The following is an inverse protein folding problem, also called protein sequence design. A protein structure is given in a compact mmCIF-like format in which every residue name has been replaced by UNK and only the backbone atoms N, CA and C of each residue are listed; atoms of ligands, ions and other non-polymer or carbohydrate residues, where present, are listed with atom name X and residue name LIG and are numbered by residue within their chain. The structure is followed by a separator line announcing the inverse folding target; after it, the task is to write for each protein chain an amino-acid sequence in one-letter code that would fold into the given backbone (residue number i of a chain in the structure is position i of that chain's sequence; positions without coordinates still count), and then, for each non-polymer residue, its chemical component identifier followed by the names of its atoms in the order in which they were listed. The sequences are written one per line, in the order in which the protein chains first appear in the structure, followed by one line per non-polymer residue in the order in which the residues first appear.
data_IF_353896161868
#
_entry.id   IF_353896161868
#
_cell.length_a   1.000
_cell.length_b   1.000
_cell.length_c   1.000
_cell.angle_alpha   90.00
_cell.angle_beta   90.00
_cell.angle_gamma   90.00
#
_symmetry.space_group_name_H-M   'P 1'
#
loop_
_entity.id
_entity.type
_entity.pdbx_description
1 polymer ?
#
# COMPACT_ATOMS: atom_id res chain seq x y z
N UNK A 1 -16.63 14.40 1.89
CA UNK A 1 -15.81 14.74 3.69
C UNK A 1 -17.54 15.13 3.74
N UNK A 2 -17.78 16.30 3.74
CA UNK A 2 -18.47 17.00 4.50
C UNK A 2 -19.79 16.26 4.11
N UNK A 3 -20.31 16.38 2.94
CA UNK A 3 -21.61 15.71 2.88
C UNK A 3 -21.96 14.50 3.28
N UNK A 4 -20.66 13.40 3.43
CA UNK A 4 -20.93 12.14 4.29
C UNK A 4 -20.90 12.01 5.62
N UNK A 5 -19.97 12.77 6.10
CA UNK A 5 -20.42 12.67 7.66
C UNK A 5 -21.29 13.63 8.33
N UNK A 6 -21.64 14.43 7.96
CA UNK A 6 -22.84 15.44 8.55
C UNK A 6 -24.26 14.00 8.21
N UNK A 7 -24.11 13.52 7.31
CA UNK A 7 -24.96 11.96 7.55
C UNK A 7 -25.33 11.18 8.07
N UNK A 8 -23.79 10.58 8.72
CA UNK A 8 -23.55 9.47 9.77
C UNK A 8 -23.63 10.05 11.12
N UNK A 9 -23.59 11.18 10.88
CA UNK A 9 -23.63 12.25 12.47
C UNK A 9 -25.24 12.19 12.99
N UNK A 10 -25.95 12.51 11.75
CA UNK A 10 -27.53 12.43 11.90
C UNK A 10 -28.11 11.00 12.34
N UNK A 11 -27.39 10.31 11.37
CA UNK A 11 -27.77 8.97 11.71
C UNK A 11 -27.51 8.48 13.11
N UNK A 12 -26.04 8.34 13.28
CA UNK A 12 -25.79 8.05 14.92
C UNK A 12 -26.06 9.15 16.09
N UNK A 13 -26.79 10.30 15.70
CA UNK A 13 -27.60 11.05 16.82
C UNK A 13 -29.17 10.49 16.94
N UNK A 14 -29.50 9.97 15.63
CA UNK A 14 -31.18 9.13 16.21
C UNK A 14 -30.82 8.12 16.71
N UNK A 15 -29.80 7.44 16.52
CA UNK A 15 -29.12 5.72 17.62
C UNK A 15 -29.01 6.20 18.89
N UNK A 16 -28.46 7.46 19.04
CA UNK A 16 -28.13 7.55 20.89
C UNK A 16 -29.56 7.89 21.11
N UNK A 17 -30.70 8.73 20.24
CA UNK A 17 -31.81 9.36 20.60
C UNK A 17 -32.43 7.69 21.06
N UNK A 18 -32.69 6.98 20.08
CA UNK A 18 -33.63 5.62 20.22
C UNK A 18 -32.87 4.61 21.44
N UNK A 19 -31.51 5.09 22.04
CA UNK A 19 -30.78 4.09 22.98
C UNK A 19 -30.99 5.14 24.30
N UNK A 20 -31.25 6.43 24.84
CA UNK A 20 -30.74 7.00 25.64
C UNK A 20 -31.78 8.34 26.13
N UNK A 21 -32.92 8.29 24.65
CA UNK A 21 -34.24 9.65 25.32
C UNK A 21 -35.09 8.29 24.93
N UNK A 22 -35.37 7.52 24.88
CA UNK A 22 -36.79 6.56 24.26
C UNK A 22 -37.23 6.83 22.46
N UNK A 23 -36.35 7.91 22.30
CA UNK A 23 -36.91 7.74 20.55
C UNK A 23 -37.01 6.21 19.91
N UNK A 24 -37.78 6.24 18.58
CA UNK A 24 -38.21 5.26 18.03
C UNK A 24 -38.15 5.18 16.42
N UNK A 25 -36.51 6.01 15.88
CA UNK A 25 -36.30 6.42 14.53
C UNK A 25 -35.66 5.13 13.50
N UNK A 26 -35.11 3.90 14.09
CA UNK A 26 -34.73 2.80 14.00
C UNK A 26 -35.71 1.69 14.37
N UNK A 27 -36.87 1.48 14.86
CA UNK A 27 -37.41 1.11 15.36
C UNK A 27 -38.20 0.02 14.34
N UNK A 28 -37.92 -1.42 14.17
CA UNK A 28 -38.61 -2.13 13.20
C UNK A 28 -39.59 -1.78 12.71
N UNK A 29 -40.76 -1.60 13.73
CA UNK A 29 -41.97 -1.46 13.16
C UNK A 29 -42.48 0.18 12.46
N UNK A 30 -41.44 0.28 12.26
CA UNK A 30 -41.58 1.84 11.41
C UNK A 30 -40.96 1.79 10.31
N UNK A 31 -39.97 0.56 9.47
CA UNK A 31 -39.18 -0.07 8.54
C UNK A 31 -37.60 0.43 8.51
N UNK A 32 -37.39 1.07 10.51
CA UNK A 32 -36.19 1.81 10.83
C UNK A 32 -34.70 1.18 10.76
N UNK A 33 -34.82 -0.06 10.46
CA UNK A 33 -33.85 -1.03 9.98
C UNK A 33 -33.18 -1.07 9.14
N UNK A 34 -34.30 -1.01 7.86
CA UNK A 34 -34.01 -0.50 6.23
C UNK A 34 -33.34 1.56 6.21
N UNK A 35 -33.59 2.42 6.78
CA UNK A 35 -33.91 3.59 7.04
C UNK A 35 -32.02 3.68 7.82
N UNK A 36 -32.23 2.59 8.52
CA UNK A 36 -30.08 2.89 8.88
C UNK A 36 -29.32 2.36 8.18
N UNK A 37 -29.48 1.30 7.49
CA UNK A 37 -28.70 0.87 6.31
C UNK A 37 -28.51 2.21 5.29
N UNK A 38 -29.81 2.74 4.57
CA UNK A 38 -29.32 3.39 3.43
C UNK A 38 -28.54 5.07 4.39
N UNK A 39 -28.65 5.32 5.84
CA UNK A 39 -27.83 6.85 6.06
C UNK A 39 -26.87 6.12 5.67
N UNK A 40 -26.90 4.80 6.51
CA UNK A 40 -25.23 4.40 6.96
C UNK A 40 -24.16 4.29 5.74
N UNK A 41 -25.00 3.28 4.41
CA UNK A 41 -24.32 3.59 3.85
C UNK A 41 -24.14 4.30 2.57
N UNK A 42 -25.08 5.54 2.81
CA UNK A 42 -24.58 6.75 2.09
C UNK A 42 -23.21 7.48 2.71
N UNK A 43 -23.29 7.38 3.96
CA UNK A 43 -21.75 7.49 4.43
C UNK A 43 -20.20 6.76 3.92
N UNK A 44 -21.16 5.37 3.85
CA UNK A 44 -20.00 4.61 4.03
C UNK A 44 -19.71 4.43 2.46
N UNK A 45 -20.13 4.23 1.42
CA UNK A 45 -19.65 4.55 -0.02
C UNK A 45 -19.00 5.70 -0.87
N UNK A 46 -19.39 6.78 -0.29
CA UNK A 46 -18.43 7.93 0.05
C UNK A 46 -16.76 7.59 0.40
N UNK A 47 -16.98 7.46 2.04
CA UNK A 47 -15.86 6.89 2.46
C UNK A 47 -14.60 6.55 1.91
N UNK A 48 -14.84 5.17 1.39
CA UNK A 48 -13.85 4.54 0.83
C UNK A 48 -13.43 5.13 -0.62
N UNK A 49 -13.25 6.21 -0.95
CA UNK A 49 -12.55 6.90 -1.89
C UNK A 49 -12.60 8.63 -1.33
N UNK A 50 -13.05 8.52 0.09
CA UNK A 50 -12.07 9.80 1.00
C UNK A 50 -11.07 9.23 1.36
N UNK A 51 -11.04 8.09 1.19
CA UNK A 51 -9.67 7.29 1.48
C UNK A 51 -9.11 6.95 0.72
N UNK A 52 -9.44 6.86 -0.28
CA UNK A 52 -8.57 6.75 -1.72
C UNK A 52 -7.94 7.42 -2.89
N UNK A 53 -8.69 8.45 -3.19
CA UNK A 53 -8.76 9.74 -3.53
C UNK A 53 -7.18 10.30 -3.79
N UNK A 54 -6.75 10.33 -2.39
CA UNK A 54 -5.62 10.68 -1.77
C UNK A 54 -4.08 10.00 -2.68
N UNK A 55 -4.36 8.91 -2.04
CA UNK A 55 -3.72 7.50 -2.83
C UNK A 55 -3.26 7.17 -4.22
N UNK A 56 -4.43 7.76 -5.11
CA UNK A 56 -4.32 7.97 -6.57
C UNK A 56 -3.35 9.17 -7.11
N UNK A 57 -3.84 10.19 -6.07
CA UNK A 57 -2.54 11.50 -5.97
C UNK A 57 -1.40 11.26 -5.91
N UNK A 58 -0.93 10.42 -4.98
CA UNK A 58 0.52 10.10 -4.57
C UNK A 58 1.28 9.18 -5.66
N UNK A 59 0.15 8.47 -6.35
CA UNK A 59 0.90 7.60 -7.55
C UNK A 59 0.99 8.69 -8.68
N UNK A 60 0.04 9.31 -9.12
CA UNK A 60 0.35 10.53 -10.28
C UNK A 60 1.52 11.15 -9.41
N UNK A 61 2.19 11.83 -8.70
CA UNK A 61 3.53 11.82 -8.51
C UNK A 61 4.67 11.14 -9.32
N UNK A 62 4.40 10.11 -8.27
CA UNK A 62 5.30 8.91 -8.24
C UNK A 62 5.76 7.98 -10.29
N UNK A 63 4.61 8.18 -10.72
CA UNK A 63 5.35 7.55 -12.10
C UNK A 63 5.85 8.17 -13.33
N UNK A 64 5.50 9.95 -13.14
CA UNK A 64 6.07 10.63 -13.96
C UNK A 64 7.49 11.18 -13.33
N UNK A 65 8.04 10.99 -12.31
CA UNK A 65 9.38 11.38 -11.87
C UNK A 65 10.19 9.96 -11.82
N UNK A 66 9.64 8.48 -11.60
CA UNK A 66 10.36 7.22 -11.88
C UNK A 66 10.34 7.06 -13.18
N UNK A 67 9.48 6.80 -13.89
CA UNK A 67 9.21 7.06 -15.30
C UNK A 67 10.23 8.19 -16.59
N UNK A 68 10.49 9.32 -15.66
CA UNK A 68 11.25 10.20 -16.44
C UNK A 68 10.70 10.94 -17.40
N UNK A 69 9.43 11.07 -17.58
CA UNK A 69 8.04 11.33 -18.29
C UNK A 69 7.07 12.16 -17.97
N UNK A 70 6.63 13.63 -18.43
CA UNK A 70 5.50 13.91 -17.84
C UNK A 70 3.95 13.01 -18.20
N UNK A 71 3.38 13.45 -17.01
CA UNK A 71 1.59 12.72 -16.60
C UNK A 71 0.82 12.61 -17.88
N UNK A 72 0.61 11.18 -18.14
CA UNK A 72 0.05 10.95 -19.59
C UNK A 72 -1.54 11.44 -19.18
N UNK A 73 -2.25 12.22 -20.41
CA UNK A 73 -3.86 12.65 -20.06
C UNK A 73 -4.27 13.45 -18.91
N UNK A 74 -3.74 14.08 -17.80
CA UNK A 74 -3.91 15.42 -16.97
C UNK A 74 -5.01 15.30 -17.31
N UNK A 75 -5.85 16.18 -18.70
CA UNK A 75 -6.95 16.42 -18.23
C UNK A 75 -8.36 15.30 -17.75
N UNK A 76 -8.23 14.65 -18.63
CA UNK A 76 -8.77 13.53 -18.31
C UNK A 76 -8.34 12.56 -16.91
N UNK A 77 -7.40 12.42 -16.27
CA UNK A 77 -7.10 12.20 -14.92
C UNK A 77 -7.84 13.51 -13.67
N UNK A 78 -8.33 14.53 -14.08
CA UNK A 78 -8.88 15.45 -13.62
C UNK A 78 -10.22 15.45 -13.21
N UNK A 79 -10.84 15.26 -14.58
CA UNK A 79 -12.36 14.88 -14.96
C UNK A 79 -12.53 13.68 -14.52
N UNK A 80 -11.80 12.24 -14.95
CA UNK A 80 -11.84 11.25 -13.94
C UNK A 80 -12.34 11.17 -12.38
N UNK A 81 -11.53 12.00 -11.58
CA UNK A 81 -11.39 12.32 -10.53
C UNK A 81 -12.57 12.80 -9.79
N UNK A 82 -13.40 13.75 -10.58
CA UNK A 82 -14.20 14.39 -10.30
C UNK A 82 -15.20 13.61 -10.38
N UNK A 83 -15.50 13.05 -11.19
CA UNK A 83 -16.30 12.18 -11.66
C UNK A 83 -16.70 10.83 -10.94
N UNK A 84 -15.70 10.66 -10.76
CA UNK A 84 -15.14 9.51 -8.88
C UNK A 84 -15.96 10.19 -8.06
N UNK A 85 -15.94 11.29 -7.77
CA UNK A 85 -15.96 12.07 -6.52
C UNK A 85 -17.61 12.30 -6.89
N UNK A 86 -17.99 12.78 -7.47
CA UNK A 86 -19.78 12.71 -7.84
C UNK A 86 -20.21 11.53 -7.53
N UNK A 87 -19.58 10.27 -8.23
CA UNK A 87 -20.68 9.50 -8.50
C UNK A 87 -20.46 8.32 -6.84
N UNK A 88 -19.99 8.34 -5.94
CA UNK A 88 -19.40 7.98 -5.00
C UNK A 88 -21.00 8.80 -3.93
N UNK A 89 -21.84 9.38 -4.48
CA UNK A 89 -22.81 9.65 -2.99
C UNK A 89 -23.84 9.40 -4.32
N UNK A 90 -23.96 8.23 -5.34
CA UNK A 90 -25.05 7.99 -6.00
C UNK A 90 -25.14 6.22 -6.12
N UNK A 91 -24.13 5.92 -5.42
CA UNK A 91 -24.58 4.12 -5.37
C UNK A 91 -24.32 3.34 -4.31
N UNK A 92 -24.60 4.48 -2.90
CA UNK A 92 -24.38 3.30 -1.82
C UNK A 92 -25.19 1.86 -2.05
N UNK A 93 -26.45 2.27 -2.33
CA UNK A 93 -27.47 0.74 -2.41
C UNK A 93 -26.96 -0.69 -2.75
N UNK A 94 -25.91 -0.72 -3.14
CA UNK A 94 -25.16 -1.62 -3.77
C UNK A 94 -24.82 -2.55 -2.49
N UNK A 95 -24.76 -1.98 -1.36
CA UNK A 95 -24.30 -2.25 -0.30
C UNK A 95 -25.33 -3.01 0.43
N UNK A 96 -27.04 -2.91 -0.37
CA UNK A 96 -28.10 -3.39 0.16
C UNK A 96 -29.00 -4.21 -0.88
N UNK A 97 -28.33 -4.73 -1.84
CA UNK A 97 -29.03 -5.17 -2.66
C UNK A 97 -29.59 -6.64 -2.35
N UNK A 98 -29.26 -7.23 -1.24
CA UNK A 98 -30.14 -8.41 -0.82
C UNK A 98 -30.95 -8.11 0.16
N UNK A 99 -31.00 -6.83 0.35
CA UNK A 99 -32.17 -6.25 1.03
C UNK A 99 -33.70 -6.27 0.53
N UNK A 100 -33.90 -6.39 -0.65
CA UNK A 100 -34.73 -6.35 -1.40
C UNK A 100 -35.31 -4.64 -1.65
N UNK A 101 -34.61 -4.13 -0.63
CA UNK A 101 -35.32 -2.56 -0.71
C UNK A 101 -34.92 -1.72 -1.35
N UNK A 102 -34.27 -2.03 -3.00
CA UNK A 102 -33.30 -0.84 -3.45
C UNK A 102 -33.93 -1.12 -4.80
N UNK A 103 -34.14 0.22 -5.76
CA UNK A 103 -34.28 0.41 -6.80
C UNK A 103 -32.51 -0.34 -8.30
N UNK A 104 -32.50 -1.27 -8.18
CA UNK A 104 -31.42 -2.58 -8.34
C UNK A 104 -30.87 -2.13 -9.41
N UNK A 105 -31.62 -1.46 -10.80
CA UNK A 105 -31.29 -1.30 -12.60
C UNK A 105 -30.36 0.44 -11.95
N UNK A 106 -30.93 1.10 -11.67
CA UNK A 106 -30.06 2.66 -11.08
C UNK A 106 -28.88 2.10 -10.35
N UNK A 107 -29.06 1.58 -9.14
CA UNK A 107 -27.96 1.28 -8.12
C UNK A 107 -26.30 0.46 -9.15
N UNK A 108 -27.10 -0.35 -9.65
CA UNK A 108 -26.30 -1.63 -10.56
C UNK A 108 -25.64 -0.69 -11.80
N UNK A 109 -26.26 0.07 -12.57
CA UNK A 109 -26.05 0.94 -13.61
C UNK A 109 -25.14 2.20 -13.18
N UNK A 110 -25.07 2.65 -11.90
CA UNK A 110 -24.27 4.05 -11.55
C UNK A 110 -23.24 3.58 -10.56
N UNK A 111 -23.18 1.91 -10.28
CA UNK A 111 -21.74 0.87 -9.72
C UNK A 111 -21.08 0.91 -11.20
N UNK A 112 -21.76 0.11 -12.06
CA UNK A 112 -20.65 0.13 -13.31
C UNK A 112 -19.99 1.09 -13.75
N UNK A 113 -21.07 2.17 -14.21
CA UNK A 113 -20.43 3.94 -14.36
C UNK A 113 -19.20 4.48 -13.63
N UNK A 114 -18.69 3.67 -12.44
CA UNK A 114 -17.77 4.33 -11.81
C UNK A 114 -16.39 3.35 -12.48
N UNK A 115 -16.82 2.46 -13.16
CA UNK A 115 -15.70 1.98 -13.39
C UNK A 115 -15.21 2.47 -14.60
N UNK A 116 -15.53 3.10 -15.69
CA UNK A 116 -15.31 3.63 -16.22
C UNK A 116 -14.04 5.01 -16.01
N UNK A 117 -14.39 5.72 -15.42
CA UNK A 117 -13.37 6.89 -14.52
C UNK A 117 -11.87 6.45 -13.96
N UNK A 118 -12.24 5.51 -13.07
CA UNK A 118 -11.09 4.53 -12.57
C UNK A 118 -10.51 3.52 -13.91
N UNK A 119 -10.91 2.84 -14.73
CA UNK A 119 -9.97 2.49 -15.81
C UNK A 119 -9.43 3.96 -16.61
N UNK A 120 -9.97 5.23 -16.98
CA UNK A 120 -9.47 5.80 -17.36
C UNK A 120 -7.68 6.38 -16.73
N UNK A 121 -8.19 6.32 -15.28
CA UNK A 121 -6.66 6.82 -14.35
C UNK A 121 -5.91 5.02 -14.26
N UNK A 122 -5.97 4.29 -15.08
CA UNK A 122 -4.97 2.95 -15.16
C UNK A 122 -4.38 3.30 -16.65
N UNK A 123 -4.89 3.93 -17.59
CA UNK A 123 -4.60 3.98 -18.99
C UNK A 123 -3.37 4.87 -18.83
N UNK A 124 -3.94 5.93 -18.28
CA UNK A 124 -3.12 7.03 -18.23
C UNK A 124 -2.01 6.75 -16.99
N UNK A 125 -1.95 5.79 -16.42
CA UNK A 125 -0.82 5.41 -15.25
C UNK A 125 -0.20 4.79 -16.45
N UNK A 126 -0.46 3.94 -16.94
CA UNK A 126 0.13 3.18 -18.00
C UNK A 126 1.01 4.16 -19.08
N UNK A 127 0.05 4.73 -19.61
CA UNK A 127 0.68 5.81 -20.56
C UNK A 127 1.60 6.56 -20.16
N UNK A 128 1.55 6.84 -18.97
CA UNK A 128 2.93 7.37 -18.10
C UNK A 128 4.31 6.89 -17.89
N UNK A 129 4.00 5.61 -17.71
CA UNK A 129 5.26 4.11 -17.64
C UNK A 129 5.61 4.06 -19.04
N UNK A 130 4.67 4.17 -19.97
CA UNK A 130 4.99 3.59 -21.85
C UNK A 130 5.99 4.38 -22.37
N UNK A 131 7.08 3.49 -22.65
CA UNK A 131 8.42 4.30 -23.16
C UNK A 131 9.27 5.56 -22.47
N UNK A 132 8.69 5.27 -21.21
CA UNK A 132 9.19 6.15 -20.37
C UNK A 132 10.56 5.34 -20.12
N UNK A 133 12.03 6.07 -19.22
CA UNK A 133 13.14 5.47 -18.59
C UNK A 133 12.55 4.90 -17.59
N UNK A 134 12.49 3.73 -16.82
CA UNK A 134 12.02 3.41 -15.39
C UNK A 134 13.18 3.01 -14.61
N UNK A 135 13.07 3.20 -13.57
CA UNK A 135 14.35 3.16 -12.34
C UNK A 135 13.49 2.49 -11.31
N UNK A 136 13.87 1.50 -10.63
CA UNK A 136 12.89 0.43 -9.80
C UNK A 136 13.09 0.82 -8.38
N UNK A 137 13.26 2.37 -7.98
CA UNK A 137 13.09 2.90 -6.53
C UNK A 137 12.00 1.90 -5.48
N UNK A 138 12.38 2.09 -4.58
CA UNK A 138 10.83 1.68 -3.34
C UNK A 138 10.03 2.34 -3.76
N UNK A 139 9.52 3.97 -4.27
CA UNK A 139 8.22 4.07 -4.15
C UNK A 139 7.83 3.58 -6.18
N UNK A 140 8.46 3.74 -6.73
CA UNK A 140 7.95 2.88 -8.02
C UNK A 140 7.80 1.02 -7.73
N UNK A 141 8.14 0.65 -7.16
CA UNK A 141 7.44 -1.12 -6.93
C UNK A 141 6.36 -0.61 -6.23
N UNK A 142 6.53 0.29 -4.95
CA UNK A 142 4.53 -0.09 -4.11
C UNK A 142 4.14 0.39 -5.35
N UNK A 143 4.28 1.42 -6.09
CA UNK A 143 2.91 1.97 -6.75
C UNK A 143 2.84 0.94 -8.21
N UNK A 144 3.47 0.27 -8.28
CA UNK A 144 3.53 -1.04 -9.68
C UNK A 144 2.40 -2.22 -8.95
N UNK A 145 2.99 -2.37 -7.45
CA UNK A 145 2.00 -3.51 -6.57
C UNK A 145 0.40 -2.83 -6.36
N UNK A 146 0.31 -1.81 -6.10
CA UNK A 146 -0.88 -1.02 -5.96
C UNK A 146 -1.61 -1.18 -7.12
N UNK A 147 -0.78 -0.56 -8.31
CA UNK A 147 -1.94 -0.92 -9.32
C UNK A 147 -2.07 -2.55 -9.86
N UNK A 148 -1.26 -3.41 -9.80
CA UNK A 148 -1.51 -4.64 -9.83
C UNK A 148 -3.04 -5.00 -9.15
N UNK A 149 -2.94 -4.98 -7.52
CA UNK A 149 -3.50 -5.40 -6.85
C UNK A 149 -4.69 -4.48 -6.77
N UNK A 150 -5.10 -2.96 -6.82
CA UNK A 150 -6.25 -2.34 -7.01
C UNK A 150 -6.65 -3.09 -8.65
N UNK A 151 -5.77 -3.21 -9.51
CA UNK A 151 -7.05 -3.69 -10.51
C UNK A 151 -7.78 -5.34 -10.25
N UNK A 152 -7.21 -6.11 -9.53
CA UNK A 152 -8.25 -7.45 -9.16
C UNK A 152 -9.05 -6.62 -8.14
N UNK A 153 -9.05 -5.89 -7.50
CA UNK A 153 -9.92 -5.19 -6.26
C UNK A 153 -11.18 -4.54 -7.19
N UNK A 154 -10.62 -4.01 -7.94
CA UNK A 154 -11.31 -3.01 -8.97
C UNK A 154 -12.22 -4.13 -10.01
N UNK A 155 -11.57 -5.30 -10.16
CA UNK A 155 -12.09 -6.55 -11.12
C UNK A 155 -13.50 -6.87 -10.26
N UNK A 156 -12.74 -7.26 -9.28
CA UNK A 156 -14.40 -8.15 -8.56
C UNK A 156 -15.04 -7.02 -7.90
N UNK A 157 -14.99 -5.60 -7.78
CA UNK A 157 -15.89 -4.88 -7.65
C UNK A 157 -16.73 -4.84 -8.70
N UNK A 158 -16.32 -5.23 -10.02
CA UNK A 158 -17.21 -4.71 -11.24
C UNK A 158 -18.28 -6.53 -11.01
N UNK A 159 -17.89 -7.23 -10.27
CA UNK A 159 -18.81 -8.60 -10.58
C UNK A 159 -19.61 -8.06 -9.15
N UNK A 160 -19.39 -7.59 -8.07
CA UNK A 160 -20.57 -7.08 -6.96
C UNK A 160 -21.18 -6.08 -7.61
N UNK A 161 -20.78 -4.89 -8.49
CA UNK A 161 -21.90 -4.52 -8.90
C UNK A 161 -22.94 -4.83 -9.68
N UNK A 162 -22.67 -6.02 -10.34
CA UNK A 162 -23.92 -7.41 -10.81
C UNK A 162 -24.93 -7.52 -9.78
N UNK A 163 -25.86 -7.23 -9.67
CA UNK A 163 -26.95 -8.03 -8.63
C UNK A 163 -26.85 -9.98 -8.31
N UNK A 164 -27.05 -9.93 -9.68
CA UNK A 164 -27.10 -11.46 -10.14
C UNK A 164 -25.60 -12.10 -9.97
N UNK A 165 -25.00 -11.30 -9.81
CA UNK A 165 -23.58 -11.91 -8.81
C UNK A 165 -24.02 -11.89 -6.87
N UNK A 166 -23.97 -10.52 -6.71
CA UNK A 166 -24.18 -10.21 -5.78
C UNK A 166 -24.84 -11.10 -4.49
N UNK A 167 -25.92 -11.30 -5.04
CA UNK A 167 -27.01 -12.18 -4.32
C UNK A 167 -26.72 -13.76 -4.33
N UNK A 168 -25.63 -14.34 -4.36
CA UNK A 168 -24.54 -15.33 -3.93
C UNK A 168 -23.53 -15.19 -3.41
N UNK A 169 -22.67 -13.92 -3.65
CA UNK A 169 -21.68 -13.30 -2.70
C UNK A 169 -21.92 -12.44 -1.21
N UNK A 170 -22.75 -11.87 -1.21
CA UNK A 170 -23.53 -10.89 -0.20
C UNK A 170 -22.72 -11.63 1.43
N UNK A 171 -22.50 -10.69 1.80
CA UNK A 171 -21.99 -11.01 3.15
C UNK A 171 -20.86 -12.26 3.34
N UNK A 172 -20.13 -13.24 2.24
CA UNK A 172 -19.45 -13.97 2.29
C UNK A 172 -18.37 -13.55 1.95
N UNK A 173 -16.96 -14.09 2.12
CA UNK A 173 -15.87 -13.87 1.89
C UNK A 173 -15.21 -13.64 0.57
N UNK A 174 -15.78 -13.74 -0.37
CA UNK A 174 -15.91 -12.85 -1.36
C UNK A 174 -15.93 -11.36 -1.30
N UNK A 175 -16.55 -10.69 -0.61
CA UNK A 175 -16.54 -9.09 -0.59
C UNK A 175 -15.74 -9.21 0.89
N UNK A 176 -15.69 -9.47 1.67
CA UNK A 176 -13.93 -9.60 2.33
C UNK A 176 -13.44 -9.41 1.29
N UNK A 177 -12.59 -10.70 0.51
CA UNK A 177 -11.04 -10.58 -0.60
C UNK A 177 -11.38 -9.19 -1.28
N UNK A 178 -12.71 -8.85 -2.12
CA UNK A 178 -12.68 -7.75 -2.74
C UNK A 178 -12.48 -6.19 -1.99
N UNK A 179 -12.88 -6.13 -0.79
CA UNK A 179 -12.61 -4.93 0.15
C UNK A 179 -11.29 -4.97 0.41
N UNK A 180 -10.66 -6.16 0.87
CA UNK A 180 -9.25 -6.40 1.36
C UNK A 180 -7.99 -5.85 -0.18
N UNK A 181 -8.57 -6.35 -1.50
CA UNK A 181 -8.07 -6.05 -2.49
C UNK A 181 -7.70 -4.53 -2.60
N UNK A 182 -8.76 -3.69 -2.26
CA UNK A 182 -8.62 -2.54 -2.97
C UNK A 182 -8.13 -2.09 -1.60
N UNK A 183 -8.50 -1.68 -0.20
CA UNK A 183 -7.60 -1.33 0.98
C UNK A 183 -6.58 -1.66 0.93
N UNK A 184 -5.53 -3.16 0.59
CA UNK A 184 -3.99 -3.35 1.05
C UNK A 184 -3.36 -2.37 -0.04
N UNK A 185 -3.97 -2.88 -1.07
CA UNK A 185 -3.49 -1.69 -2.22
C UNK A 185 -3.04 -0.30 -1.67
N UNK A 186 -4.12 0.11 -0.93
CA UNK A 186 -3.64 1.47 -0.62
C UNK A 186 -2.71 1.63 0.73
N UNK A 187 -2.67 0.62 1.31
CA UNK A 187 -1.75 0.39 2.87
C UNK A 187 -0.30 -0.02 2.42
N UNK A 188 0.27 -0.73 1.20
CA UNK A 188 1.33 -0.13 0.58
C UNK A 188 1.95 1.03 0.10
N UNK A 189 0.87 1.83 -0.44
CA UNK A 189 1.15 3.56 -0.32
C UNK A 189 1.15 4.09 0.95
N UNK A 190 0.61 4.08 2.44
CA UNK A 190 0.85 4.22 3.21
C UNK A 190 1.86 4.08 3.86
N UNK A 191 2.62 2.87 3.44
CA UNK A 191 4.03 2.60 4.02
C UNK A 191 4.93 3.89 3.38
N UNK A 192 4.79 3.85 1.97
CA UNK A 192 4.99 4.50 1.03
C UNK A 192 5.17 6.25 1.41
N UNK A 193 3.68 6.38 1.70
CA UNK A 193 3.62 8.18 2.11
C UNK A 193 4.41 8.22 4.23
N UNK A 194 4.58 7.46 4.80
CA UNK A 194 5.64 7.27 6.08
C UNK A 194 6.89 7.24 5.33
N UNK A 195 7.50 6.88 4.62
CA UNK A 195 8.67 7.05 4.39
C UNK A 195 9.19 8.37 3.41
N UNK A 196 8.07 9.12 3.07
CA UNK A 196 8.23 10.94 2.60
C UNK A 196 8.40 11.59 3.92
N UNK A 197 7.87 10.99 5.19
CA UNK A 197 8.01 12.26 6.06
C UNK A 197 9.46 12.55 6.58
N UNK A 198 10.32 11.48 6.45
CA UNK A 198 11.74 12.00 6.75
C UNK A 198 12.24 12.71 5.54
N UNK A 199 11.79 12.39 4.11
CA UNK A 199 12.14 13.66 3.21
C UNK A 199 11.42 14.94 3.58
N UNK A 200 9.76 14.94 3.96
CA UNK A 200 9.61 16.50 4.48
C UNK A 200 9.98 16.93 5.53
N UNK A 201 10.57 15.96 6.63
CA UNK A 201 11.74 16.13 7.54
C UNK A 201 12.74 17.08 7.01
N UNK A 202 13.65 16.76 6.18
CA UNK A 202 14.40 16.90 5.70
C UNK A 202 14.62 18.41 4.74
N UNK A 203 13.74 18.80 4.16
CA UNK A 203 12.71 19.83 3.01
C UNK A 203 12.79 21.15 4.68
N UNK A 204 12.09 20.57 5.91
CA UNK A 204 11.76 21.29 6.68
C UNK A 204 13.06 21.73 7.37
N UNK A 205 13.76 20.86 7.78
CA UNK A 205 15.04 21.20 8.17
C UNK A 205 16.06 21.92 7.32
N UNK A 206 16.21 22.03 5.95
CA UNK A 206 16.98 22.31 5.40
C UNK A 206 16.10 23.86 5.53
N UNK A 207 15.12 24.47 5.23
CA UNK A 207 14.23 25.19 5.21
C UNK A 207 14.23 26.08 6.10
N UNK A 208 14.71 25.48 7.42
CA UNK A 208 14.69 26.24 8.83
C UNK A 208 16.00 26.50 9.14
N UNK A 209 16.71 25.66 9.31
CA UNK A 209 18.88 25.73 9.73
C UNK A 209 19.74 25.27 8.78
N UNK A 210 18.80 25.56 7.17
CA UNK A 210 20.31 24.96 6.67
C UNK A 210 21.19 26.34 6.39
N UNK A 211 22.11 26.18 6.53
CA UNK A 211 22.83 27.41 6.30
C UNK A 211 23.53 27.92 4.67
N UNK A 212 22.86 29.25 4.65
CA UNK A 212 23.39 29.83 3.67
C UNK A 212 24.44 29.34 2.46
N UNK A 213 24.87 28.83 1.71
CA UNK A 213 25.89 28.84 0.50
C UNK A 213 26.40 29.97 0.23
N UNK A 214 25.72 31.24 0.42
CA UNK A 214 26.40 32.78 0.36
C UNK A 214 26.73 32.77 1.33
N UNK A 215 26.97 32.25 2.87
CA UNK A 215 27.81 32.56 4.22
C UNK A 215 28.89 31.77 3.62
N UNK A 216 28.88 30.47 3.48
CA UNK A 216 30.28 29.88 3.54
C UNK A 216 31.03 30.27 2.07
N UNK A 217 30.79 30.47 1.24
CA UNK A 217 31.61 31.41 0.19
C UNK A 217 31.98 32.74 1.13
N UNK A 218 31.52 33.32 2.19
CA UNK A 218 32.28 34.56 2.88
C UNK A 218 33.23 34.40 3.90
N UNK A 219 32.68 32.73 4.72
CA UNK A 219 33.92 32.61 5.43
C UNK A 219 34.82 31.48 5.24
N UNK A 220 34.84 31.21 3.96
CA UNK A 220 36.04 30.14 3.38
C UNK A 220 37.30 31.15 3.37
N UNK A 221 38.63 30.45 3.47
CA UNK A 221 39.61 31.21 3.81
C UNK A 221 40.01 31.34 2.25
N UNK A 222 39.71 32.18 0.97
CA UNK A 222 40.40 32.83 0.25
C UNK A 222 41.86 32.35 -0.34
N UNK A 223 42.17 31.61 -1.04
CA UNK A 223 43.43 30.98 -1.03
C UNK A 223 44.37 31.63 -2.10
N UNK A 224 43.91 33.22 -2.40
CA UNK A 224 44.90 34.16 -2.65
C UNK A 224 45.50 34.67 -1.45
N UNK A 225 44.63 35.00 -0.17
CA UNK A 225 45.20 35.99 0.69
C UNK A 225 45.42 34.84 1.90
N UNK A 226 45.82 33.18 2.11
CA UNK A 226 46.60 32.53 2.31
C UNK A 226 47.85 32.10 1.69
N UNK A 227 47.90 32.43 0.28
CA UNK A 227 49.33 32.29 -0.28
C UNK A 227 50.17 33.88 0.13
N UNK A 228 49.46 34.95 -0.50
CA UNK A 228 50.04 35.67 0.18
C UNK A 228 50.70 36.16 1.33
N UNK A 229 50.43 35.50 2.48
CA UNK A 229 50.61 35.63 4.04
C UNK A 229 51.89 34.86 3.90
N UNK A 230 51.65 33.44 3.19
CA UNK A 230 53.21 32.80 3.23
C UNK A 230 54.31 33.11 2.47
N UNK A 231 53.85 34.44 1.48
CA UNK A 231 54.55 34.91 0.59
C UNK A 231 55.38 36.39 1.48
N UNK A 232 55.26 36.78 2.80
CA UNK A 232 54.92 37.61 3.24
C UNK A 232 56.00 37.53 4.46
N UNK A 233 56.47 36.11 4.85
CA UNK A 233 57.28 35.66 5.65
C UNK A 233 58.56 36.10 5.15
N UNK A 234 59.40 37.19 6.33
CA UNK A 234 61.13 36.70 5.55
C UNK A 234 61.96 35.42 5.77
N UNK A 235 62.64 34.90 5.05
CA UNK A 235 63.62 33.84 4.58
C UNK A 235 64.73 33.98 6.01
N UNK A 236 64.34 33.45 7.07
CA UNK A 236 65.09 33.19 8.46
C UNK A 236 66.38 32.24 7.75
N UNK A 237 67.78 33.06 7.19
CA UNK A 237 69.19 32.24 7.08
C UNK A 237 69.54 31.69 8.28
N UNK A 238 70.26 30.86 8.48
CA UNK A 238 70.93 29.79 9.34
C UNK A 238 71.40 28.41 9.51
N UNK A 239 72.16 28.42 8.46
CA UNK A 239 72.92 27.25 8.54
C UNK A 239 73.29 26.74 10.20
N UNK A 240 73.63 25.76 10.84
CA UNK A 240 73.76 24.99 11.86
C UNK A 240 73.74 23.75 11.88
N UNK A 241 74.72 22.94 10.81
CA UNK A 241 74.41 21.20 11.29
C UNK A 241 75.67 20.83 12.22
N UNK A 242 75.38 19.78 13.19
CA UNK A 242 75.78 18.08 12.94
C UNK A 242 74.94 17.31 13.51
N UNK A 243 75.21 16.30 12.93
CA UNK A 243 74.77 14.96 13.40
C UNK A 243 73.62 14.05 12.88
N UNK A 244 74.37 12.66 11.84
CA UNK A 244 73.58 11.91 11.65
C UNK A 244 73.82 10.85 12.89
N UNK A 245 72.64 10.45 13.25
CA UNK A 245 72.77 8.76 13.59
C UNK A 245 71.55 8.21 12.57
N UNK A 246 71.92 6.82 12.16
CA UNK A 246 71.47 6.14 11.52
C UNK A 246 69.81 5.42 12.03
N UNK A 247 69.26 4.82 10.56
CA UNK A 247 68.12 4.52 10.66
C UNK A 247 67.92 3.33 11.82
N UNK A 248 66.83 3.16 12.66
CA UNK A 248 66.52 2.44 13.54
C UNK A 248 64.81 2.45 13.84
N UNK A 249 64.06 1.15 12.83
CA UNK A 249 63.18 0.91 13.11
C UNK A 249 62.34 0.32 14.73
N UNK A 250 61.40 1.40 15.23
CA UNK A 250 61.01 1.29 16.58
C UNK A 250 59.04 1.41 16.11
N UNK A 251 58.71 0.40 16.60
CA UNK A 251 57.49 0.14 16.33
C UNK A 251 56.60 1.22 17.72
N UNK A 252 55.55 1.29 17.69
CA UNK A 252 54.20 1.88 18.70
C UNK A 252 54.15 1.56 19.95
N UNK A 253 53.81 2.58 20.66
CA UNK A 253 53.26 1.72 21.58
C UNK A 253 51.90 2.37 22.01
N UNK A 254 50.72 1.71 22.02
CA UNK A 254 49.42 2.22 22.74
C UNK A 254 49.28 1.60 23.82
N UNK A 255 49.31 1.93 25.01
CA UNK A 255 49.19 1.60 26.68
C UNK A 255 48.68 2.65 28.15
N UNK A 256 47.61 2.42 27.97
CA UNK A 256 46.96 2.25 29.15
C UNK A 256 45.37 2.33 29.18
N UNK A 257 44.74 0.86 29.20
CA UNK A 257 44.87 -0.15 30.80
C UNK A 257 44.49 0.18 32.01
N UNK A 258 42.83 0.02 31.76
CA UNK A 258 42.25 -0.66 32.84
C UNK A 258 41.88 -2.01 32.58
N UNK A 259 42.05 -2.82 33.84
CA UNK A 259 41.69 -4.19 33.84
C UNK A 259 39.81 -4.38 34.21
N UNK A 260 39.05 -5.69 33.91
CA UNK A 260 39.08 -6.72 33.10
C UNK A 260 37.78 -7.42 32.72
N UNK A 261 37.49 -8.91 32.97
CA UNK A 261 38.08 -9.72 33.05
C UNK A 261 37.42 -10.92 31.83
N UNK A 262 38.00 -11.40 30.47
CA UNK A 262 38.09 -12.87 30.56
C UNK A 262 37.17 -13.90 30.26
N UNK A 263 36.72 -14.10 29.13
CA UNK A 263 36.26 -15.83 28.67
C UNK A 263 36.20 -15.58 27.70
N UNK A 264 37.30 -16.72 26.87
CA UNK A 264 37.22 -17.59 25.93
C UNK A 264 36.06 -17.82 24.77
N UNK A 265 36.01 -17.93 23.74
CA UNK A 265 36.92 -19.01 22.78
C UNK A 265 36.53 -18.31 20.99
N UNK A 266 37.52 -19.26 20.22
CA UNK A 266 37.50 -19.21 18.89
C UNK A 266 36.29 -20.03 18.09
N UNK A 267 36.29 -19.74 16.78
CA UNK A 267 37.14 -19.65 15.85
C UNK A 267 36.74 -19.41 14.67
N UNK A 268 37.30 -18.74 13.08
CA UNK A 268 36.85 -18.98 11.85
C UNK A 268 37.82 -19.70 10.97
N UNK A 269 37.40 -20.43 10.05
CA UNK A 269 38.16 -20.89 8.80
C UNK A 269 37.20 -21.10 8.01
N UNK A 270 36.88 -20.74 6.43
CA UNK A 270 37.80 -20.54 5.58
C UNK A 270 37.35 -21.63 4.61
N UNK A 271 36.59 -21.63 3.71
CA UNK A 271 36.67 -22.24 2.03
C UNK A 271 37.72 -22.99 1.75
N UNK A 272 37.92 -24.32 0.91
CA UNK A 272 37.16 -24.30 -0.10
C UNK A 272 37.04 -25.18 -1.25
N UNK A 273 36.17 -25.65 -1.97
CA UNK A 273 37.03 -26.01 -3.49
C UNK A 273 35.89 -27.47 -3.64
N UNK A 274 35.19 -27.01 -4.60
CA UNK A 274 34.76 -28.20 -5.99
C UNK A 274 33.73 -29.31 -5.76
N UNK A 275 33.41 -29.72 -7.19
CA UNK A 275 32.79 -31.01 -7.77
C UNK A 275 31.67 -31.65 -7.50
N UNK A 276 30.64 -31.88 -8.42
CA UNK A 276 29.97 -33.07 -8.15
C UNK A 276 30.82 -34.10 -9.70
N UNK A 277 30.12 -35.16 -9.95
CA UNK A 277 28.84 -35.80 -9.93
C UNK A 277 28.41 -37.04 -9.40
N UNK A 278 27.55 -37.92 -9.92
CA UNK A 278 26.80 -39.17 -10.22
C UNK A 278 25.68 -40.02 -9.55
N UNK A 279 24.88 -40.00 -9.77
CA UNK A 279 23.75 -41.20 -10.30
C UNK A 279 23.43 -42.03 -9.11
N UNK A 280 21.91 -42.85 -9.18
CA UNK A 280 21.27 -43.49 -8.59
C UNK A 280 20.93 -43.65 -7.18
N UNK A 281 19.26 -43.69 -6.78
CA UNK A 281 18.43 -44.33 -7.63
C UNK A 281 18.10 -45.62 -7.08
N UNK A 282 17.12 -45.34 -6.00
CA UNK A 282 16.05 -46.85 -6.12
C UNK A 282 14.63 -46.04 -5.31
N UNK A 283 14.09 -47.63 -5.68
CA UNK A 283 12.65 -47.05 -5.06
C UNK A 283 12.36 -48.50 -4.51
N UNK A 284 11.41 -48.48 -3.15
CA UNK A 284 10.42 -49.33 -2.29
C UNK A 284 9.85 -48.66 -1.39
N UNK A 285 8.59 -49.56 -0.87
CA UNK A 285 7.61 -49.92 -1.40
C UNK A 285 6.15 -49.26 -0.04
N UNK A 286 5.03 -49.21 -0.99
CA UNK A 286 4.02 -48.99 0.02
C UNK A 286 3.91 -50.45 0.71
N UNK A 287 2.87 -50.45 2.06
CA UNK A 287 1.58 -51.07 2.47
C UNK A 287 0.32 -50.24 2.33
N UNK A 288 -0.26 -51.08 2.15
CA UNK A 288 -1.78 -51.15 1.26
C UNK A 288 -2.43 -50.97 2.52
N UNK A 289 -3.90 -50.33 2.88
CA UNK A 289 -5.00 -50.78 3.67
C UNK A 289 -6.08 -50.90 3.07
N UNK A 290 -6.86 -51.36 3.09
CA UNK A 290 -7.84 -51.44 2.34
C UNK A 290 -9.62 -50.85 2.95
N UNK A 291 -10.44 -49.85 2.10
CA UNK A 291 -11.64 -49.51 2.68
C UNK A 291 -12.50 -49.36 1.23
N UNK A 292 -13.55 -50.50 1.59
CA UNK A 292 -14.25 -50.00 0.11
C UNK A 292 -15.68 -49.73 1.68
N UNK A 293 -16.42 -49.25 0.79
CA UNK A 293 -17.03 -48.76 -0.51
C UNK A 293 -18.82 -47.83 -0.96
N UNK A 294 -18.65 -47.29 -1.42
CA UNK A 294 -19.72 -46.15 -1.69
C UNK A 294 -20.35 -45.42 -2.47
N UNK A 295 -20.32 -45.76 -4.18
CA UNK A 295 -20.53 -44.88 -4.90
C UNK A 295 -21.86 -45.05 -5.12
N UNK A 296 -22.96 -43.63 -4.97
CA UNK A 296 -23.96 -43.34 -5.64
C UNK A 296 -24.12 -43.36 -7.02
N UNK A 297 -24.79 -44.22 -7.79
CA UNK A 297 -25.26 -43.98 -9.22
C UNK A 297 -26.16 -42.88 -9.75
N UNK A 298 -25.69 -42.20 -10.67
CA UNK A 298 -26.11 -40.62 -11.32
C UNK A 298 -27.08 -41.67 -12.72
N UNK A 299 -28.47 -41.36 -12.46
CA UNK A 299 -29.10 -42.05 -13.26
C UNK A 299 -29.71 -40.68 -13.56
N UNK A 300 -29.51 -40.15 -14.80
CA UNK A 300 -29.88 -38.72 -15.84
C UNK A 300 -31.24 -39.17 -16.84
N UNK A 301 -32.40 -39.10 -16.29
CA UNK A 301 -33.53 -38.42 -16.97
C UNK A 301 -34.52 -37.28 -16.80
N UNK A 302 -34.26 -36.84 -18.08
CA UNK A 302 -35.33 -35.10 -17.87
C UNK A 302 -36.35 -34.94 -18.69
N UNK A 303 -37.19 -34.19 -18.33
CA UNK A 303 -36.29 -32.99 -17.85
C UNK A 303 -37.84 -31.73 -17.16
N UNK A 304 -37.58 -31.87 -15.62
CA UNK A 304 -38.32 -31.02 -14.47
C UNK A 304 -37.25 -30.96 -13.12
N UNK A 305 -37.47 -29.70 -12.98
CA UNK A 305 -37.59 -29.55 -10.56
C UNK A 305 -36.65 -30.40 -10.16
N UNK A 306 -35.47 -30.74 -9.69
CA UNK A 306 -34.58 -31.24 -8.34
C UNK A 306 -34.87 -29.77 -7.86
N UNK A 307 -35.79 -30.12 -6.45
CA UNK A 307 -35.69 -29.46 -5.14
C UNK A 307 -34.48 -30.47 -4.19
N UNK A 308 -33.98 -28.50 -3.59
CA UNK A 308 -32.55 -29.59 -3.01
C UNK A 308 -33.46 -29.54 -1.09
N UNK A 309 -33.45 -30.71 -0.72
CA UNK A 309 -33.84 -30.52 1.03
C UNK A 309 -32.40 -30.33 1.83
N UNK A 310 -33.06 -29.41 2.61
CA UNK A 310 -31.72 -28.97 3.94
C UNK A 310 -31.97 -30.14 4.46
N UNK A 311 -30.61 -30.21 5.33
CA UNK A 311 -30.15 -31.08 6.37
C UNK A 311 -30.91 -30.44 7.76
N UNK A 312 -31.39 -31.49 8.67
CA UNK A 312 -32.20 -31.14 9.99
C UNK A 312 -31.04 -31.24 11.20
N UNK A 313 -30.66 -30.14 11.57
CA UNK A 313 -29.89 -30.24 12.77
C UNK A 313 -30.72 -29.66 14.14
N UNK A 314 -31.53 -30.59 14.80
CA UNK A 314 -31.86 -30.61 16.48
C UNK A 314 -31.37 -32.02 16.73
N UNK A 315 -30.46 -31.77 17.92
CA UNK A 315 -30.60 -32.88 19.07
C UNK A 315 -29.20 -32.88 19.53
N UNK A 316 -28.78 -31.64 20.64
CA UNK A 316 -28.42 -31.96 22.08
C UNK A 316 -28.63 -30.65 22.32
#
# INVERSE_FOLDING_TARGET
MLLAFSILTAALLGLLADRHLGAHVFDPANGGVILWRHLFWFFGHPEVYIVALPFFGIVYEIFPVFSRKPIFGYKGLVWATLAIAALSVAVWAHHMYATGAVLLPFFSFMTFLIAVPTGVKFFNWIGTMWKGQLSFETPMIFSVGFLVTFLFGGLTGILLAAPAIDFQVSDSYFVVAHFHYVLYGRIGAYVLGASTLPFIWNIFKSYRYGEVAAQLHRTAPNPLRTARLRAALPAHDGDDAPGRPRHLHRQTPAARTGRADAVTTGHRRAYPGRSRPGQRGRAMTRPTVQGSAGTPSQRCVAPTYCRYGRPNWSTR
#
